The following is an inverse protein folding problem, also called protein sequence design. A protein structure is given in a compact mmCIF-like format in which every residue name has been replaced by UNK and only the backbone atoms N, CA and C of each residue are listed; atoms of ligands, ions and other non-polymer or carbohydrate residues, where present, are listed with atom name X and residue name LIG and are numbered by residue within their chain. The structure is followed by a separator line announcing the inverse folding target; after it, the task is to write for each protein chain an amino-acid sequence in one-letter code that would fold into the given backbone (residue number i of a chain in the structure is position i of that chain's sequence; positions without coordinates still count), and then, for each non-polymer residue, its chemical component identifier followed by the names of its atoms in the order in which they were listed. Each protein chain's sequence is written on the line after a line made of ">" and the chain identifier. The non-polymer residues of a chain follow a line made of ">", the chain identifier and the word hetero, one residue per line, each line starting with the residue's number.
data_IF_122323842257
#
_entry.id   IF_122323842257
#
_cell.length_a   1.000
_cell.length_b   1.000
_cell.length_c   1.000
_cell.angle_alpha   90.00
_cell.angle_beta   90.00
_cell.angle_gamma   90.00
#
_symmetry.space_group_name_H-M   'P 1'
#
loop_
_entity.id
_entity.type
_entity.pdbx_description
1 polymer ?
#
# COMPACT_ATOMS: atom_id res chain seq x y z
N UNK A 1 -19.69 8.35 25.92
CA UNK A 1 -20.32 6.95 25.16
C UNK A 1 -19.54 8.20 23.95
N UNK A 2 -18.37 7.87 23.86
CA UNK A 2 -17.76 8.20 22.65
C UNK A 2 -18.32 7.54 20.77
N UNK A 3 -18.67 8.60 20.75
CA UNK A 3 -19.82 8.06 19.05
C UNK A 3 -19.06 7.63 17.84
N UNK A 4 -17.82 7.72 17.27
CA UNK A 4 -17.32 7.07 16.87
C UNK A 4 -15.22 8.12 16.43
N UNK A 5 -14.43 7.03 16.22
CA UNK A 5 -13.17 7.75 16.09
C UNK A 5 -13.14 8.54 15.25
N UNK A 6 -13.96 8.66 14.03
CA UNK A 6 -13.88 9.89 13.13
C UNK A 6 -14.18 11.27 13.50
N UNK A 7 -14.45 11.22 15.06
CA UNK A 7 -14.44 13.43 15.47
C UNK A 7 -13.29 13.41 15.52
N UNK A 8 -11.94 12.21 15.31
CA UNK A 8 -10.49 13.00 15.61
C UNK A 8 -9.96 12.86 14.16
N UNK A 9 -10.57 12.67 12.92
CA UNK A 9 -10.24 12.91 11.43
C UNK A 9 -8.80 13.63 11.42
N UNK A 10 -8.83 15.00 11.97
CA UNK A 10 -7.96 15.50 11.58
C UNK A 10 -6.52 15.46 12.49
N UNK A 11 -6.56 14.91 13.83
CA UNK A 11 -5.84 14.22 15.19
C UNK A 11 -5.04 13.36 13.84
N UNK A 12 -5.79 11.73 13.74
CA UNK A 12 -5.25 10.67 13.03
C UNK A 12 -4.49 11.28 11.43
N UNK A 13 -5.05 12.28 10.95
CA UNK A 13 -4.02 12.71 9.84
C UNK A 13 -3.10 13.13 9.94
N UNK A 14 -2.86 14.12 10.90
CA UNK A 14 -1.66 14.46 11.89
C UNK A 14 -0.94 13.56 11.85
N UNK A 15 -1.30 12.94 12.76
CA UNK A 15 -0.49 11.35 12.78
C UNK A 15 0.29 10.23 12.06
N UNK A 16 -0.57 10.13 11.03
CA UNK A 16 -0.68 9.78 9.81
C UNK A 16 0.97 10.46 8.90
N UNK A 17 0.35 11.76 8.78
CA UNK A 17 1.84 12.71 8.28
C UNK A 17 2.59 12.99 9.04
N UNK A 18 2.75 12.52 10.53
CA UNK A 18 4.27 12.46 11.36
C UNK A 18 5.05 10.89 10.98
N UNK A 19 4.41 9.64 10.87
CA UNK A 19 4.66 8.19 10.78
C UNK A 19 5.55 8.26 9.40
N UNK A 20 4.37 9.30 8.35
CA UNK A 20 4.77 9.34 6.69
C UNK A 20 6.16 9.98 6.73
N UNK A 21 6.41 11.50 7.31
CA UNK A 21 7.56 12.20 7.42
C UNK A 21 8.75 11.10 8.10
N UNK A 22 8.43 10.56 9.51
CA UNK A 22 9.61 9.73 9.81
C UNK A 22 9.75 8.62 9.08
N UNK A 23 9.16 7.94 8.19
CA UNK A 23 9.59 6.97 7.41
C UNK A 23 10.14 7.71 5.92
N UNK A 24 10.16 8.41 5.89
CA UNK A 24 10.80 9.32 4.42
C UNK A 24 11.75 10.19 5.17
N UNK A 25 11.97 10.57 6.12
CA UNK A 25 13.39 11.41 6.96
C UNK A 25 14.05 10.57 7.33
N UNK A 26 13.96 9.59 8.07
CA UNK A 26 14.65 8.85 8.78
C UNK A 26 15.10 7.71 7.90
N UNK A 27 14.33 7.17 7.81
CA UNK A 27 14.28 5.77 7.22
C UNK A 27 14.35 5.78 5.93
N UNK A 28 14.73 7.20 4.96
CA UNK A 28 14.72 7.23 3.53
C UNK A 28 13.97 6.88 2.14
N UNK A 29 12.90 6.48 2.95
CA UNK A 29 12.19 5.95 2.30
C UNK A 29 11.42 6.89 0.63
N UNK A 30 10.66 5.91 -0.32
CA UNK A 30 10.42 6.52 -1.33
C UNK A 30 9.03 6.95 -0.89
N UNK A 31 7.81 8.28 -0.59
CA UNK A 31 6.98 7.52 -0.32
C UNK A 31 6.03 8.98 -0.40
N UNK A 32 5.11 9.23 -1.75
CA UNK A 32 4.25 10.39 -1.86
C UNK A 32 3.80 11.24 -0.52
N UNK A 33 3.59 12.54 -0.63
CA UNK A 33 3.26 13.22 0.33
C UNK A 33 1.52 12.99 0.73
N UNK A 34 0.80 12.62 -0.54
CA UNK A 34 -0.22 12.23 -0.40
C UNK A 34 -0.88 10.75 -0.23
N UNK A 35 -0.07 10.09 0.28
CA UNK A 35 0.00 8.34 1.05
C UNK A 35 -0.38 8.74 1.93
N UNK A 36 -1.76 7.87 2.36
CA UNK A 36 -2.53 7.64 3.61
C UNK A 36 -2.37 6.27 3.54
N UNK A 37 -2.13 6.11 5.12
CA UNK A 37 -1.42 4.60 5.94
C UNK A 37 -2.28 4.37 7.01
N UNK A 38 -2.32 3.23 7.36
CA UNK A 38 -2.47 2.60 8.66
C UNK A 38 -1.37 3.07 9.52
N UNK A 39 -1.26 3.12 10.83
CA UNK A 39 -0.47 3.64 12.48
C UNK A 39 0.02 1.81 12.20
N UNK A 40 -0.87 0.80 11.48
CA UNK A 40 -0.03 -0.56 12.15
C UNK A 40 0.53 -1.15 10.80
N UNK A 41 0.20 -0.62 9.50
CA UNK A 41 0.80 -0.70 8.28
C UNK A 41 2.61 -0.92 8.50
N UNK A 42 2.95 -1.97 7.49
CA UNK A 42 4.60 -2.57 8.06
C UNK A 42 5.28 -2.17 7.09
N UNK A 43 6.21 -1.67 6.85
CA UNK A 43 7.25 -1.02 5.80
C UNK A 43 8.43 -1.38 6.20
N UNK A 44 8.99 -2.33 5.65
CA UNK A 44 10.26 -2.75 5.47
C UNK A 44 11.44 -1.73 6.23
N UNK A 45 12.24 -2.12 7.44
CA UNK A 45 13.43 -1.42 7.75
C UNK A 45 14.46 -1.57 7.46
N UNK A 46 14.79 -3.27 6.71
CA UNK A 46 16.57 -3.75 7.09
C UNK A 46 16.44 -3.27 5.64
N UNK A 47 16.00 -2.92 4.52
CA UNK A 47 15.88 -2.15 3.25
C UNK A 47 14.97 -0.80 2.87
N UNK A 48 15.11 0.12 3.73
CA UNK A 48 13.67 0.84 3.31
C UNK A 48 14.05 2.07 2.33
N UNK A 49 15.09 1.84 1.33
CA UNK A 49 15.40 2.59 0.40
C UNK A 49 14.86 2.16 -0.93
N UNK A 50 14.39 1.16 -1.00
CA UNK A 50 13.83 0.19 -1.80
C UNK A 50 12.58 0.20 -1.72
N UNK A 51 11.91 0.47 -0.54
CA UNK A 51 10.04 1.31 -0.20
C UNK A 51 9.64 2.24 -1.65
N UNK A 52 8.70 2.36 -2.28
CA UNK A 52 8.35 3.13 -3.09
C UNK A 52 7.10 3.32 -3.56
N UNK A 53 6.20 4.27 -3.04
CA UNK A 53 4.80 3.84 -3.29
C UNK A 53 4.24 5.91 -3.94
N UNK A 54 3.65 5.51 -4.72
CA UNK A 54 3.25 6.54 -5.48
C UNK A 54 2.17 7.60 -4.90
N UNK A 55 1.42 8.25 -5.61
CA UNK A 55 0.65 9.26 -4.99
C UNK A 55 -0.88 8.49 -4.60
N UNK A 56 -2.05 9.43 -4.01
CA UNK A 56 -3.19 9.13 -4.09
C UNK A 56 -3.22 7.15 -3.53
N UNK A 57 -2.26 6.43 -3.02
CA UNK A 57 -2.18 5.33 -2.84
C UNK A 57 -2.43 5.05 -1.40
N UNK A 58 -3.52 4.41 -0.70
CA UNK A 58 -3.88 3.62 0.68
C UNK A 58 -3.50 2.79 0.76
N UNK A 59 -2.95 2.64 2.08
CA UNK A 59 -2.53 0.87 2.59
C UNK A 59 -3.31 0.63 4.28
N UNK A 60 -3.78 -0.16 3.54
CA UNK A 60 -4.46 -0.90 5.19
C UNK A 60 -3.50 -1.53 6.30
N UNK A 61 -4.61 -1.61 6.89
CA UNK A 61 -3.86 -2.32 8.44
C UNK A 61 -3.53 -3.78 8.30
N UNK A 62 -2.39 -4.01 8.86
CA UNK A 62 -1.15 -4.55 8.91
C UNK A 62 -0.78 -5.17 7.83
N UNK A 63 -1.06 -4.53 6.75
CA UNK A 63 -0.45 -4.84 5.31
C UNK A 63 1.30 -4.61 5.57
N UNK A 64 1.86 -5.56 5.03
CA UNK A 64 3.45 -5.79 4.60
C UNK A 64 3.65 -5.11 3.55
N UNK A 65 4.71 -4.21 3.29
CA UNK A 65 5.27 -4.19 2.09
C UNK A 65 7.26 -4.48 1.98
N UNK A 66 7.61 -5.60 1.79
CA UNK A 66 8.99 -6.42 2.24
C UNK A 66 10.20 -5.66 0.50
N UNK A 67 11.06 -5.21 0.79
CA UNK A 67 11.79 -5.17 0.01
C UNK A 67 13.40 -6.10 0.02
N UNK A 68 13.71 -6.60 1.46
CA UNK A 68 14.06 -7.47 1.80
C UNK A 68 13.82 -8.95 1.98
N UNK A 69 14.91 -10.06 1.54
CA UNK A 69 14.31 -11.49 1.96
C UNK A 69 15.93 -11.72 2.28
N UNK A 70 16.05 -12.65 3.76
CA UNK A 70 16.92 -12.77 4.30
C UNK A 70 17.49 -14.29 3.86
N UNK A 71 16.45 -15.09 3.61
CA UNK A 71 16.58 -16.49 2.82
C UNK A 71 17.20 -16.72 1.92
N UNK A 72 17.00 -15.64 0.90
CA UNK A 72 17.71 -15.39 -0.45
C UNK A 72 18.28 -14.27 -0.61
N UNK A 73 18.75 -13.70 0.76
CA UNK A 73 19.99 -12.76 0.43
C UNK A 73 19.35 -11.42 -0.73
N UNK A 74 18.29 -11.46 -0.30
CA UNK A 74 18.29 -10.33 -1.86
C UNK A 74 17.80 -8.67 -0.84
N UNK A 75 18.20 -8.05 -1.94
CA UNK A 75 17.27 -6.49 -1.40
C UNK A 75 17.18 -6.06 -2.55
N UNK A 76 16.40 -5.50 -2.55
CA UNK A 76 15.17 -5.05 -4.26
C UNK A 76 14.42 -4.27 -4.03
N UNK A 77 13.92 -3.35 -5.21
CA UNK A 77 12.66 -2.18 -4.68
C UNK A 77 11.83 -3.04 -5.10
N UNK A 78 10.63 -2.39 -4.26
CA UNK A 78 9.20 -2.92 -3.94
C UNK A 78 8.60 -1.68 -4.30
N UNK A 79 7.88 -1.77 -5.75
CA UNK A 79 7.27 -0.48 -6.31
C UNK A 79 5.70 -0.54 -6.05
N UNK A 80 5.03 0.88 -5.44
CA UNK A 80 3.76 0.58 -5.82
C UNK A 80 3.27 1.73 -6.34
N UNK A 81 2.26 1.80 -7.58
CA UNK A 81 1.78 2.68 -8.36
C UNK A 81 1.17 3.66 -8.02
N UNK A 82 0.37 4.51 -8.44
CA UNK A 82 -0.39 5.67 -8.17
C UNK A 82 -2.19 4.98 -7.42
N UNK A 83 -2.55 5.77 -6.93
CA UNK A 83 -4.22 5.70 -6.65
C UNK A 83 -4.43 4.38 -6.32
N UNK A 84 -3.65 3.39 -5.84
CA UNK A 84 -3.94 1.81 -5.17
C UNK A 84 -4.31 1.89 -4.38
N UNK A 85 -5.05 0.84 -3.81
CA UNK A 85 -5.62 0.04 -2.67
C UNK A 85 -4.87 -1.09 -2.45
N UNK A 86 -4.41 -1.11 -1.13
CA UNK A 86 -3.22 -2.44 -0.49
C UNK A 86 -4.24 -2.71 0.59
N UNK A 87 -4.68 -3.57 0.27
CA UNK A 87 -5.64 -4.57 0.87
C UNK A 87 -5.06 -4.80 2.67
N UNK A 88 -6.20 -5.33 3.54
CA UNK A 88 -5.30 -5.06 5.36
C UNK A 88 -5.10 -6.30 4.82
N UNK A 89 -3.83 -6.50 5.77
CA UNK A 89 -2.63 -7.79 5.92
C UNK A 89 -2.52 -8.92 4.85
N UNK A 90 -2.37 -7.51 3.80
CA UNK A 90 -1.81 -8.12 2.41
C UNK A 90 -0.36 -8.29 2.70
N UNK A 91 0.20 -9.58 2.04
CA UNK A 91 2.11 -8.87 1.97
C UNK A 91 2.55 -9.32 0.58
N UNK A 92 3.06 -7.96 0.39
CA UNK A 92 4.01 -7.66 -0.86
C UNK A 92 5.49 -8.24 -0.78
N UNK A 93 5.77 -9.23 -1.69
CA UNK A 93 7.33 -10.19 -1.55
C UNK A 93 8.16 -9.04 -1.84
N UNK A 94 9.62 -8.86 -1.61
CA UNK A 94 10.43 -7.88 -2.53
C UNK A 94 10.13 -8.41 -3.82
N UNK A 95 10.97 -7.16 -4.64
CA UNK A 95 10.99 -7.05 -5.75
C UNK A 95 9.76 -7.09 -6.59
N UNK A 96 8.37 -6.63 -6.01
CA UNK A 96 7.42 -6.72 -6.64
C UNK A 96 6.89 -5.35 -6.74
N UNK A 97 6.55 -5.08 -8.45
CA UNK A 97 5.84 -4.07 -9.14
C UNK A 97 4.71 -3.90 -8.97
N UNK A 98 3.22 -3.28 -7.84
CA UNK A 98 2.18 -2.82 -8.18
C UNK A 98 1.82 -1.75 -9.08
N UNK A 99 1.52 -1.70 -10.18
CA UNK A 99 0.64 -0.61 -11.07
C UNK A 99 0.32 -0.11 -10.85
N UNK A 100 -0.19 1.16 -11.47
CA UNK A 100 -0.97 2.03 -10.75
C UNK A 100 -2.60 1.91 -11.13
N UNK A 101 -3.16 2.59 -10.20
CA UNK A 101 -5.10 2.05 -9.64
C UNK A 101 -5.54 0.41 -9.85
N UNK A 102 -4.10 -0.18 -8.77
CA UNK A 102 -4.29 -1.58 -8.45
C UNK A 102 -5.50 -1.47 -7.12
N UNK A 103 -6.14 -2.64 -6.86
CA UNK A 103 -6.54 -2.98 -5.93
C UNK A 103 -6.08 -4.45 -5.37
N UNK A 104 -5.38 -4.69 -3.98
CA UNK A 104 -4.71 -5.36 -3.29
C UNK A 104 -5.93 -6.10 -2.70
N UNK A 105 -6.60 -7.46 -2.54
CA UNK A 105 -7.29 -8.38 -1.91
C UNK A 105 -6.33 -7.86 -0.18
N UNK A 106 -7.48 -7.86 1.00
CA UNK A 106 -7.51 -8.19 2.13
C UNK A 106 -6.89 -9.68 2.21
N UNK A 107 -5.70 -9.49 3.02
CA UNK A 107 -4.81 -11.37 3.25
C UNK A 107 -4.12 -12.02 1.73
N UNK A 108 -4.13 -11.01 0.57
CA UNK A 108 -3.54 -11.52 -0.78
C UNK A 108 -1.83 -11.40 -0.40
N UNK A 109 -1.44 -12.08 -0.87
CA UNK A 109 -0.12 -12.85 -0.86
C UNK A 109 0.82 -12.16 -2.24
N UNK A 110 0.94 -11.36 -2.31
CA UNK A 110 1.44 -10.70 -3.88
C UNK A 110 2.89 -11.16 -4.14
N UNK A 111 3.49 -12.21 -5.13
CA UNK A 111 4.46 -12.74 -5.03
C UNK A 111 5.09 -12.68 -6.15
N UNK A 112 4.39 -11.78 -7.53
CA UNK A 112 4.83 -11.35 -8.97
C UNK A 112 3.90 -9.76 -9.09
N UNK A 113 4.72 -9.23 -10.14
CA UNK A 113 4.11 -7.84 -10.67
C UNK A 113 2.58 -7.84 -10.87
N UNK A 114 2.25 -7.21 -10.68
CA UNK A 114 0.49 -6.78 -10.53
C UNK A 114 0.08 -5.45 -12.11
N UNK A 115 0.26 -6.04 -13.03
CA UNK A 115 0.11 -5.03 -13.91
C UNK A 115 -1.12 -3.96 -13.99
N UNK A 116 -0.70 -2.57 -14.26
CA UNK A 116 -1.68 -1.20 -13.92
C UNK A 116 -3.26 -1.46 -14.20
N UNK A 117 -4.14 -0.99 -13.44
CA UNK A 117 -5.78 -1.49 -13.62
C UNK A 117 -6.42 -2.83 -13.66
N UNK A 118 -5.57 -3.34 -12.41
CA UNK A 118 -6.40 -4.44 -11.64
C UNK A 118 -6.66 -4.55 -10.79
N UNK A 119 -7.37 -5.98 -10.55
CA UNK A 119 -7.60 -6.04 -8.88
C UNK A 119 -6.61 -7.46 -8.98
N UNK A 120 -6.62 -7.51 -7.85
CA UNK A 120 -5.91 -8.98 -7.73
C UNK A 120 -5.82 -9.54 -5.69
N UNK A 121 -5.98 -10.93 -5.54
CA UNK A 121 -6.46 -11.42 -4.59
C UNK A 121 -5.89 -12.88 -4.18
N UNK A 122 -5.81 -13.62 -3.26
CA UNK A 122 -5.41 -14.67 -2.89
C UNK A 122 -3.93 -14.98 -2.12
N UNK A 123 -3.21 -16.22 -2.26
CA UNK A 123 -2.31 -16.73 -1.65
C UNK A 123 -2.12 -18.14 -2.52
N UNK A 124 -1.24 -18.14 -3.86
CA UNK A 124 -0.25 -16.39 -4.02
C UNK A 124 -1.40 -15.58 -4.99
N UNK A 125 -1.17 -14.59 -4.81
CA UNK A 125 -2.30 -13.37 -5.67
C UNK A 125 -2.48 -13.44 -6.95
N UNK A 126 -3.62 -14.08 -7.26
CA UNK A 126 -3.80 -13.41 -8.83
C UNK A 126 -4.45 -12.28 -9.14
N UNK A 127 -4.55 -12.09 -10.46
CA UNK A 127 -5.50 -10.79 -10.95
C UNK A 127 -6.41 -11.78 -11.56
N UNK A 128 -7.55 -11.27 -10.72
CA UNK A 128 -9.04 -11.66 -10.63
C UNK A 128 -10.03 -10.75 -11.67
N UNK A 129 -9.30 -9.34 -11.70
CA UNK A 129 -10.13 -8.36 -12.84
C UNK A 129 -9.28 -7.65 -13.54
N UNK A 130 -9.25 -7.11 -14.93
CA UNK A 130 -8.23 -6.38 -15.38
C UNK A 130 -9.05 -5.25 -16.04
N UNK A 131 -8.77 -3.81 -16.14
CA UNK A 131 -9.58 -3.29 -16.45
C UNK A 131 -10.22 -2.37 -15.62
N UNK A 132 -9.63 -2.35 -14.48
CA UNK A 132 -10.33 -1.47 -13.16
C UNK A 132 -10.05 0.07 -13.33
N UNK A 133 -10.89 1.43 -13.23
CA UNK A 133 -10.70 2.11 -12.69
C UNK A 133 -10.39 2.69 -11.53
N UNK A 134 -9.61 3.19 -11.09
CA UNK A 134 -9.67 3.49 -9.22
C UNK A 134 -9.61 5.71 -9.36
N UNK A 135 -10.30 5.89 -8.36
CA UNK A 135 -10.01 7.22 -7.70
C UNK A 135 -9.07 7.49 -6.66
N UNK A 136 -8.75 8.38 -6.01
CA UNK A 136 -7.89 8.72 -5.02
C UNK A 136 -8.37 7.43 -4.03
N UNK A 137 -7.16 6.96 -3.17
CA UNK A 137 -7.19 5.99 -1.83
C UNK A 137 -7.61 4.46 -2.92
N UNK A 138 -7.65 4.22 -3.98
CA UNK A 138 -7.73 3.11 -4.75
C UNK A 138 -9.67 2.84 -4.61
N UNK A 139 -10.27 3.64 -4.95
CA UNK A 139 -11.45 3.61 -4.73
C UNK A 139 -12.34 3.25 -5.77
N UNK A 140 -12.70 2.11 -6.26
CA UNK A 140 -13.47 1.66 -7.65
C UNK A 140 -14.48 2.93 -7.97
N UNK A 141 -14.05 3.35 -9.36
CA UNK A 141 -15.16 4.54 -9.69
C UNK A 141 -16.56 3.62 -10.24
N UNK A 142 -16.60 2.38 -10.63
CA UNK A 142 -17.68 1.58 -10.70
C UNK A 142 -18.65 1.23 -9.91
N UNK A 143 -18.14 1.64 -8.70
CA UNK A 143 -18.60 1.27 -7.22
C UNK A 143 -19.43 2.38 -6.60
N UNK A 144 -19.16 3.90 -7.04
CA UNK A 144 -18.99 5.08 -6.68
C UNK A 144 -20.40 5.71 -6.97
N UNK A 145 -22.04 4.92 -6.75
CA UNK A 145 -22.94 5.55 -7.41
C UNK A 145 -22.68 7.36 -6.90
N UNK A 146 -23.51 8.60 -8.01
CA UNK A 146 -23.44 9.37 -7.34
C UNK A 146 -24.36 9.62 -6.52
#
# INVERSE_FOLDING_TARGET
>A
MLRSLNQFIKLQRLVVGCKRLYLTKVWGMDIHPTVVMSLSARLDKTHPRGIHIGEGTYIAFDAAILAHDMTRAIKTDTRIGKNCFIGARSIILPGVTIGDSCVIGSGAVVTKDIPPNSAAAGNPAQVIRSGIETLKFGRLKDRIKE
#
